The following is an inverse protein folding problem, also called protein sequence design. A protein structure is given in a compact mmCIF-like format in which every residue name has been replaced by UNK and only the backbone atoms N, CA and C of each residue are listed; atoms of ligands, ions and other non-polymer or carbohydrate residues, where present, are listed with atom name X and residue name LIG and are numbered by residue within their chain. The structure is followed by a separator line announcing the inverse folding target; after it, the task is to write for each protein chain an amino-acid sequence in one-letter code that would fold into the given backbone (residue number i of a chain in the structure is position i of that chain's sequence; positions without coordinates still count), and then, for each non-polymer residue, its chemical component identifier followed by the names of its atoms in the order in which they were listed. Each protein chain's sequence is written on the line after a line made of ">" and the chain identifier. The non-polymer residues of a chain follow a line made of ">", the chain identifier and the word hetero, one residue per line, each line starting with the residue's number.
data_IF_005489523978
#
_entry.id   IF_005489523978
#
_cell.length_a   1.000
_cell.length_b   1.000
_cell.length_c   1.000
_cell.angle_alpha   90.00
_cell.angle_beta   90.00
_cell.angle_gamma   90.00
#
_symmetry.space_group_name_H-M   'P 1'
#
loop_
_entity.id
_entity.type
_entity.pdbx_description
1 polymer ?
#
# COMPACT_ATOMS: atom_id res chain seq x y z
N UNK A 1 -25.40 14.19 -4.61
CA UNK A 1 -25.40 15.44 -3.62
C UNK A 1 -25.80 15.36 -1.82
N UNK A 2 -26.52 14.80 -1.78
CA UNK A 2 -26.99 14.21 -0.06
C UNK A 2 -25.93 13.43 0.53
N UNK A 3 -25.32 12.28 -0.13
CA UNK A 3 -24.05 11.43 0.35
C UNK A 3 -23.07 12.60 0.52
N UNK A 4 -22.55 13.58 -0.43
CA UNK A 4 -21.69 14.58 -0.22
C UNK A 4 -21.57 15.20 1.02
N UNK A 5 -22.87 15.55 1.26
CA UNK A 5 -22.85 16.41 2.21
C UNK A 5 -22.66 15.48 3.88
N UNK A 6 -23.56 14.70 3.57
CA UNK A 6 -23.53 13.87 4.84
C UNK A 6 -22.24 12.76 5.41
N UNK A 7 -21.67 12.40 4.72
CA UNK A 7 -20.73 11.44 4.72
C UNK A 7 -19.50 12.13 3.94
N UNK A 8 -19.26 13.30 2.95
CA UNK A 8 -17.87 13.69 2.91
C UNK A 8 -17.37 12.92 1.64
N UNK A 9 -15.99 12.75 2.07
CA UNK A 9 -15.38 11.93 0.85
C UNK A 9 -15.77 10.36 0.59
N UNK A 10 -16.37 9.79 1.63
CA UNK A 10 -16.85 8.72 1.52
C UNK A 10 -18.14 8.47 0.59
N UNK A 11 -19.32 9.60 1.30
CA UNK A 11 -19.97 9.57 0.16
C UNK A 11 -20.21 9.90 -1.18
N UNK A 12 -18.88 11.14 -1.75
CA UNK A 12 -18.62 11.09 -2.87
C UNK A 12 -18.37 9.47 -3.76
N UNK A 13 -17.62 8.70 -2.66
CA UNK A 13 -17.15 7.63 -3.76
C UNK A 13 -17.84 6.74 -3.33
N UNK A 14 -18.74 6.35 -2.80
CA UNK A 14 -19.95 5.49 -2.86
C UNK A 14 -20.79 5.83 -3.76
N UNK A 15 -20.84 7.20 -4.19
CA UNK A 15 -22.12 7.77 -4.73
C UNK A 15 -21.49 7.55 -6.58
N UNK A 16 -20.25 6.95 -6.51
CA UNK A 16 -19.66 6.53 -7.65
C UNK A 16 -19.62 5.09 -8.04
N UNK A 17 -19.49 4.68 -7.10
CA UNK A 17 -19.73 3.13 -6.52
C UNK A 17 -21.25 2.45 -7.45
N UNK A 18 -21.91 3.35 -6.66
CA UNK A 18 -23.57 2.88 -7.12
C UNK A 18 -23.87 3.48 -7.58
N UNK A 19 -22.93 4.35 -9.14
CA UNK A 19 -23.57 4.78 -10.30
C UNK A 19 -24.78 6.27 -9.74
N UNK A 20 -24.35 6.72 -9.03
CA UNK A 20 -25.28 7.68 -8.43
C UNK A 20 -25.07 9.19 -9.35
N UNK A 21 -23.59 8.87 -9.61
CA UNK A 21 -22.82 9.98 -10.60
C UNK A 21 -21.98 9.41 -11.47
N UNK A 22 -21.77 9.82 -12.18
CA UNK A 22 -20.44 9.76 -13.64
C UNK A 22 -19.79 10.50 -14.19
N UNK A 23 -18.42 10.49 -14.52
CA UNK A 23 -17.59 11.23 -15.49
C UNK A 23 -16.90 10.50 -16.55
N UNK A 24 -17.01 11.59 -18.13
CA UNK A 24 -16.38 10.52 -19.26
C UNK A 24 -14.65 10.61 -18.57
N UNK A 25 -14.15 11.02 -17.40
CA UNK A 25 -12.77 10.97 -17.09
C UNK A 25 -12.35 11.50 -15.94
N UNK A 26 -12.12 10.49 -14.74
CA UNK A 26 -12.06 10.11 -13.57
C UNK A 26 -11.08 10.64 -13.48
N UNK A 27 -9.90 10.21 -14.13
CA UNK A 27 -8.80 11.00 -13.88
C UNK A 27 -8.30 12.58 -13.42
N UNK A 28 -8.91 13.40 -14.74
CA UNK A 28 -9.44 14.72 -15.38
C UNK A 28 -10.16 14.99 -13.77
N UNK A 29 -11.02 14.61 -13.27
CA UNK A 29 -11.62 14.90 -12.05
C UNK A 29 -10.80 14.72 -10.57
N UNK A 30 -10.08 13.43 -10.29
CA UNK A 30 -9.02 13.28 -9.62
C UNK A 30 -8.16 14.58 -9.39
N UNK A 31 -7.28 15.10 -11.02
CA UNK A 31 -6.53 16.17 -10.68
C UNK A 31 -7.33 17.37 -10.22
N UNK A 32 -8.27 17.51 -11.02
CA UNK A 32 -9.19 18.85 -10.51
C UNK A 32 -9.71 18.93 -9.20
N UNK A 33 -9.96 17.62 -8.70
CA UNK A 33 -10.20 17.81 -7.08
C UNK A 33 -8.28 18.12 -6.13
N UNK A 34 -7.57 16.94 -6.41
CA UNK A 34 -6.02 16.85 -5.93
C UNK A 34 -6.26 19.14 -5.92
N UNK A 35 -6.20 19.32 -7.31
CA UNK A 35 -5.03 21.20 -6.97
C UNK A 35 -6.31 21.75 -6.49
N UNK A 36 -7.64 21.67 -6.17
CA UNK A 36 -8.62 21.95 -5.03
C UNK A 36 -8.81 21.49 -4.14
N UNK A 37 -7.84 20.85 -3.28
CA UNK A 37 -8.04 19.95 -2.10
C UNK A 37 -8.06 21.02 -1.27
N UNK A 38 -8.22 22.23 -0.59
CA UNK A 38 -8.50 23.07 -0.02
C UNK A 38 -9.90 23.97 0.17
N UNK A 39 -9.81 23.97 -1.07
CA UNK A 39 -11.73 23.94 -0.79
C UNK A 39 -12.56 22.81 -1.19
N UNK A 40 -12.28 22.01 -1.17
CA UNK A 40 -12.85 21.02 -1.45
C UNK A 40 -13.41 20.31 0.19
N UNK A 41 -11.77 20.32 1.60
CA UNK A 41 -11.88 19.47 2.37
C UNK A 41 -12.92 20.46 3.08
N UNK A 42 -13.52 21.88 2.79
CA UNK A 42 -14.56 22.19 4.08
C UNK A 42 -16.06 21.67 3.12
N UNK A 43 -15.88 21.43 2.15
CA UNK A 43 -17.31 20.73 1.60
C UNK A 43 -17.31 18.90 1.96
N UNK A 44 -16.04 18.48 2.24
CA UNK A 44 -15.92 16.79 2.34
C UNK A 44 -16.02 17.14 4.10
N UNK A 45 -16.06 17.77 5.02
CA UNK A 45 -15.96 17.70 6.31
C UNK A 45 -17.20 17.34 6.69
N UNK A 46 -18.50 17.35 5.92
CA UNK A 46 -19.26 16.45 6.55
C UNK A 46 -20.09 17.51 7.17
N UNK A 47 -21.34 17.48 7.57
CA UNK A 47 -21.86 18.26 8.82
C UNK A 47 -21.55 17.91 10.32
N UNK A 48 -21.63 18.84 11.66
CA UNK A 48 -20.93 18.62 12.92
C UNK A 48 -21.76 17.70 13.42
N UNK A 49 -22.64 17.58 13.04
CA UNK A 49 -23.55 16.30 13.59
C UNK A 49 -23.17 14.59 12.99
N UNK A 50 -22.57 14.58 11.96
CA UNK A 50 -22.54 13.63 11.22
C UNK A 50 -21.25 12.87 11.60
N UNK A 51 -20.13 13.84 12.12
CA UNK A 51 -18.96 14.12 12.73
C UNK A 51 -19.03 13.54 14.07
N UNK A 52 -19.60 13.69 14.67
CA UNK A 52 -20.08 13.20 16.24
C UNK A 52 -20.79 11.65 15.97
N UNK A 53 -21.41 11.40 15.27
CA UNK A 53 -21.74 9.49 14.78
C UNK A 53 -21.05 8.74 14.10
N UNK A 54 -19.79 9.78 13.48
CA UNK A 54 -18.71 8.55 12.64
C UNK A 54 -17.65 8.51 13.71
N UNK A 55 -17.91 9.75 14.84
CA UNK A 55 -16.64 9.76 15.83
C UNK A 55 -17.04 8.21 17.04
N UNK A 56 -18.54 8.59 17.05
CA UNK A 56 -19.34 7.24 18.11
C UNK A 56 -19.01 5.68 17.03
N UNK A 57 -19.03 5.87 15.68
CA UNK A 57 -18.74 4.82 15.34
C UNK A 57 -17.16 4.03 14.95
N UNK A 58 -16.52 5.26 15.03
CA UNK A 58 -15.08 4.95 15.26
C UNK A 58 -14.34 4.71 16.34
N UNK A 59 -15.36 5.04 17.73
CA UNK A 59 -15.23 4.25 19.05
C UNK A 59 -15.47 3.30 19.28
N UNK A 60 -16.97 2.82 18.32
CA UNK A 60 -16.64 1.16 18.52
C UNK A 60 -15.96 0.18 17.68
N UNK A 61 -14.99 0.66 16.52
CA UNK A 61 -13.72 0.62 16.07
C UNK A 61 -12.34 0.59 16.25
N UNK A 62 -12.30 0.69 17.25
CA UNK A 62 -11.26 1.45 17.92
C UNK A 62 -10.02 -0.11 17.47
N UNK A 63 -8.81 0.61 17.45
CA UNK A 63 -7.60 -0.64 17.15
C UNK A 63 -7.36 -1.41 18.23
N UNK A 64 -8.67 -2.22 19.00
CA UNK A 64 -8.28 -3.58 19.89
C UNK A 64 -7.27 -4.58 18.19
N UNK A 65 -6.46 -5.29 19.15
CA UNK A 65 -5.34 -5.54 18.27
C UNK A 65 -6.35 -7.26 17.90
N UNK A 66 -7.35 -7.76 17.97
CA UNK A 66 -8.78 -8.16 17.15
C UNK A 66 -9.32 -7.74 15.95
N UNK A 67 -9.49 -6.37 16.14
CA UNK A 67 -10.02 -5.26 14.97
C UNK A 67 -8.75 -4.84 14.24
N UNK A 68 -7.88 -4.29 14.90
CA UNK A 68 -6.53 -4.24 13.46
C UNK A 68 -6.29 -5.68 12.68
N UNK A 69 -6.33 -7.24 13.44
CA UNK A 69 -6.39 -8.02 12.55
C UNK A 69 -6.75 -8.31 11.51
N UNK A 70 -8.82 -7.96 12.03
CA UNK A 70 -9.59 -8.25 11.07
C UNK A 70 -9.46 -6.99 9.56
N UNK A 71 -9.12 -5.69 10.02
CA UNK A 71 -8.93 -4.70 9.16
C UNK A 71 -7.84 -5.02 8.19
N UNK A 72 -7.02 -5.89 8.38
CA UNK A 72 -5.49 -6.34 8.02
C UNK A 72 -5.98 -7.60 6.93
N UNK A 73 -6.74 -8.46 7.48
CA UNK A 73 -7.10 -9.22 6.57
C UNK A 73 -7.92 -8.61 5.59
N UNK A 74 -8.89 -8.03 5.81
CA UNK A 74 -9.82 -7.57 4.65
C UNK A 74 -9.34 -6.27 3.87
N UNK A 75 -8.25 -5.81 3.67
CA UNK A 75 -7.34 -5.15 3.04
C UNK A 75 -6.58 -6.26 2.09
N UNK A 76 -5.79 -7.20 2.82
CA UNK A 76 -5.25 -7.74 1.91
C UNK A 76 -5.86 -9.33 1.16
N UNK A 77 -7.31 -9.35 1.59
CA UNK A 77 -7.96 -10.45 1.23
C UNK A 77 -8.25 -9.99 -0.58
N UNK A 78 -8.31 -8.30 -0.71
CA UNK A 78 -8.62 -8.33 -2.48
C UNK A 78 -7.46 -9.24 -3.47
N UNK A 79 -6.50 -9.93 -2.86
CA UNK A 79 -5.91 -10.92 -3.34
C UNK A 79 -4.69 -10.62 -4.12
N UNK A 80 -3.80 -11.48 -4.66
CA UNK A 80 -2.31 -10.93 -5.16
C UNK A 80 -2.88 -10.48 -6.61
N UNK A 81 -3.83 -11.30 -7.28
CA UNK A 81 -4.15 -10.40 -8.68
C UNK A 81 -4.49 -9.37 -8.74
N UNK A 82 -5.14 -8.72 -7.99
CA UNK A 82 -5.63 -7.32 -7.63
C UNK A 82 -4.22 -6.32 -7.44
N UNK A 83 -2.96 -6.83 -6.92
CA UNK A 83 -2.14 -5.99 -6.54
C UNK A 83 -1.18 -6.00 -8.07
N UNK A 84 -1.08 -7.46 -8.69
CA UNK A 84 -0.03 -7.46 -9.85
C UNK A 84 -0.85 -6.72 -10.97
N UNK A 85 -1.97 -6.20 -11.01
CA UNK A 85 -2.56 -5.07 -11.62
C UNK A 85 -2.21 -4.02 -12.10
N UNK A 86 -1.34 -3.59 -10.97
CA UNK A 86 -0.75 -2.20 -10.94
C UNK A 86 0.39 -1.88 -10.46
N UNK A 87 0.99 -2.94 -9.20
CA UNK A 87 2.28 -2.95 -9.21
C UNK A 87 3.29 -3.15 -9.93
N UNK A 88 4.52 -3.08 -10.02
CA UNK A 88 5.55 -3.41 -10.86
C UNK A 88 5.36 -5.27 -9.70
N UNK A 89 6.87 -6.30 -10.83
CA UNK A 89 7.19 -7.28 -10.54
C UNK A 89 7.85 -7.17 -8.79
N UNK A 90 8.73 -6.57 -8.38
CA UNK A 90 8.47 -6.70 -7.12
C UNK A 90 7.73 -6.53 -6.31
N UNK A 91 5.97 -6.62 -6.85
CA UNK A 91 5.48 -6.85 -5.86
C UNK A 91 5.50 -5.81 -4.55
N UNK A 92 5.86 -4.31 -4.78
CA UNK A 92 6.17 -3.62 -3.46
C UNK A 92 4.96 -2.45 -3.56
N UNK A 93 4.18 -2.74 -2.32
CA UNK A 93 3.50 -1.81 -2.20
C UNK A 93 4.07 -0.69 -1.10
N UNK A 94 4.44 -0.10 -1.65
CA UNK A 94 4.90 1.52 -1.18
C UNK A 94 5.62 2.34 -2.32
N UNK A 95 5.62 3.76 -1.59
CA UNK A 95 6.01 4.77 -2.69
C UNK A 95 7.54 4.02 -3.29
N UNK A 96 7.82 4.59 -4.55
CA UNK A 96 9.25 4.52 -4.98
C UNK A 96 9.96 5.74 -5.26
N UNK A 97 11.51 5.45 -4.95
CA UNK A 97 12.30 6.64 -4.96
C UNK A 97 12.51 7.04 -6.53
N UNK A 98 12.05 8.37 -6.95
CA UNK A 98 12.15 8.78 -8.41
C UNK A 98 13.53 9.58 -8.55
N UNK A 99 14.20 9.37 -9.23
CA UNK A 99 15.02 10.36 -9.20
C UNK A 99 14.86 11.60 -10.98
N UNK A 100 14.35 10.88 -11.74
CA UNK A 100 13.87 11.57 -12.96
C UNK A 100 12.49 10.93 -13.54
N UNK A 101 12.30 11.73 -14.13
CA UNK A 101 10.60 11.52 -15.06
C UNK A 101 10.62 10.84 -16.02
N UNK A 102 11.65 9.82 -16.43
CA UNK A 102 11.69 8.68 -16.97
C UNK A 102 12.08 7.53 -16.24
N UNK A 103 12.46 7.27 -14.90
CA UNK A 103 12.22 5.73 -13.85
C UNK A 103 11.00 4.89 -14.51
N UNK A 104 11.29 3.82 -14.64
CA UNK A 104 10.11 3.09 -14.17
C UNK A 104 9.70 2.91 -12.77
N UNK A 105 8.49 2.22 -12.47
CA UNK A 105 8.28 1.93 -11.10
C UNK A 105 9.56 1.12 -10.44
N UNK A 106 9.70 0.39 -10.71
CA UNK A 106 10.57 -0.94 -10.89
C UNK A 106 12.04 -0.65 -10.50
N UNK A 107 12.45 0.38 -11.59
CA UNK A 107 13.63 0.98 -10.89
C UNK A 107 13.57 2.15 -10.16
N UNK A 108 12.53 2.64 -9.87
CA UNK A 108 12.09 3.86 -8.97
C UNK A 108 12.31 2.82 -7.37
N UNK A 109 11.66 1.26 -7.18
CA UNK A 109 11.31 0.39 -6.24
C UNK A 109 13.28 0.11 -5.82
N UNK A 110 13.68 -0.35 -6.64
CA UNK A 110 15.15 -0.73 -6.95
C UNK A 110 16.21 0.16 -6.31
N UNK A 111 16.04 1.64 -6.63
CA UNK A 111 16.55 2.55 -5.96
C UNK A 111 16.22 3.18 -4.85
N UNK A 112 15.09 2.92 -4.27
CA UNK A 112 14.43 3.23 -2.83
C UNK A 112 15.34 2.40 -1.87
N UNK A 113 15.26 0.52 -2.30
CA UNK A 113 16.28 -0.27 -1.92
C UNK A 113 17.54 0.10 -1.66
N UNK A 114 18.38 0.39 -2.36
CA UNK A 114 19.64 0.82 -2.72
C UNK A 114 19.69 1.83 -1.68
N UNK A 115 18.89 3.05 -1.36
CA UNK A 115 19.43 3.78 -0.51
C UNK A 115 19.15 3.46 0.75
N UNK A 116 17.67 2.89 1.34
CA UNK A 116 17.52 1.88 2.40
C UNK A 116 18.89 1.14 2.79
N UNK A 117 19.81 0.41 1.65
CA UNK A 117 20.77 -0.43 1.95
C UNK A 117 22.57 0.68 2.44
N UNK A 118 22.18 1.55 1.44
CA UNK A 118 23.47 2.50 1.68
C UNK A 118 23.43 3.49 2.82
N UNK A 119 22.01 3.55 3.43
CA UNK A 119 22.05 4.59 4.68
C UNK A 119 22.05 3.68 5.69
N UNK A 120 21.76 2.11 5.40
CA UNK A 120 22.10 1.33 6.75
C UNK A 120 23.77 0.87 7.08
N UNK A 121 24.40 1.68 5.83
CA UNK A 121 26.03 1.55 5.79
C UNK A 121 26.70 -0.10 7.07
N UNK A 122 25.58 -0.99 6.26
CA UNK A 122 26.11 -2.30 7.20
C UNK A 122 27.32 -3.33 6.41
N UNK A 123 28.19 -3.95 6.83
CA UNK A 123 28.90 -4.79 6.18
C UNK A 123 28.52 -5.86 5.58
N UNK A 124 28.60 -6.66 4.02
CA UNK A 124 28.11 -7.44 3.72
C UNK A 124 28.05 -8.51 4.28
N UNK A 125 27.20 -9.59 4.50
CA UNK A 125 26.64 -10.82 4.87
C UNK A 125 25.97 -10.01 6.29
N UNK A 126 25.87 -9.22 6.74
CA UNK A 126 25.25 -8.52 7.53
C UNK A 126 23.74 -9.27 7.59
N UNK A 127 23.10 -9.72 8.83
CA UNK A 127 21.88 -10.11 9.24
C UNK A 127 20.70 -8.84 9.35
N UNK A 128 19.82 -8.75 8.53
CA UNK A 128 18.57 -7.57 8.74
C UNK A 128 17.47 -8.22 8.85
N UNK A 129 16.51 -7.52 9.60
CA UNK A 129 15.24 -8.33 9.87
C UNK A 129 14.06 -6.96 9.17
N UNK A 130 13.52 -7.61 8.44
CA UNK A 130 12.17 -6.48 7.92
C UNK A 130 10.73 -6.84 8.78
N UNK A 131 10.10 -5.58 8.96
CA UNK A 131 8.68 -5.87 9.73
C UNK A 131 8.52 -5.72 8.64
N UNK A 132 7.35 -6.52 8.74
CA UNK A 132 6.27 -5.65 7.60
C UNK A 132 6.58 -5.65 5.92
N UNK A 133 7.44 -7.34 5.59
CA UNK A 133 8.23 -7.42 4.20
C UNK A 133 7.13 -7.55 3.13
N UNK A 134 5.90 -7.03 3.03
CA UNK A 134 4.83 -7.17 2.49
C UNK A 134 5.09 -8.56 1.34
N UNK A 135 5.37 -8.63 0.20
CA UNK A 135 5.57 -9.46 -0.99
C UNK A 135 6.91 -10.30 -1.13
N UNK A 136 8.37 -9.27 -0.47
CA UNK A 136 9.48 -9.58 -0.16
C UNK A 136 10.53 -9.09 -1.37
N UNK A 137 10.08 -8.32 -1.78
CA UNK A 137 10.43 -7.41 -3.11
C UNK A 137 12.12 -6.27 -2.16
N UNK A 138 12.03 -5.93 -1.16
CA UNK A 138 13.36 -5.98 -0.54
C UNK A 138 14.19 -7.11 0.41
N UNK A 139 13.28 -8.13 0.57
CA UNK A 139 13.87 -9.33 0.69
C UNK A 139 14.93 -9.81 -0.04
N UNK A 140 14.10 -9.67 -1.77
CA UNK A 140 14.92 -10.41 -3.00
C UNK A 140 16.21 -9.35 -3.07
N UNK A 141 15.69 -8.26 -3.23
CA UNK A 141 17.01 -7.35 -3.64
C UNK A 141 18.12 -7.34 -2.42
N UNK A 142 17.96 -6.78 -1.18
CA UNK A 142 18.79 -7.60 -0.30
C UNK A 142 19.45 -8.62 -0.28
N UNK A 143 19.13 -9.79 -0.44
CA UNK A 143 19.60 -11.03 -0.76
C UNK A 143 20.44 -10.98 -1.99
N UNK A 144 20.04 -10.73 -2.86
CA UNK A 144 20.81 -9.91 -4.37
C UNK A 144 22.35 -9.66 -4.50
N UNK A 145 21.80 -9.09 -2.70
CA UNK A 145 23.22 -8.15 -2.83
C UNK A 145 24.29 -8.51 -2.19
N UNK A 146 24.13 -9.55 -1.61
CA UNK A 146 25.03 -10.35 -0.29
C UNK A 146 24.14 -10.34 1.03
N UNK A 147 23.29 -9.25 1.31
CA UNK A 147 22.82 -9.80 2.93
C UNK A 147 21.95 -10.40 3.50
N UNK A 148 22.06 -11.06 4.73
CA UNK A 148 21.57 -11.98 4.84
C UNK A 148 20.24 -11.68 5.89
N UNK A 149 19.06 -11.67 5.04
CA UNK A 149 17.61 -11.34 5.49
C UNK A 149 16.84 -11.97 5.73
N UNK A 150 15.51 -11.55 6.98
CA UNK A 150 14.55 -12.65 6.98
C UNK A 150 13.43 -10.79 7.20
N UNK A 151 12.54 -11.75 6.86
CA UNK A 151 10.96 -10.74 6.60
C UNK A 151 9.76 -11.77 7.37
N UNK A 152 9.17 -10.45 8.11
CA UNK A 152 7.98 -10.80 8.87
C UNK A 152 6.60 -10.20 8.20
N UNK A 153 5.91 -10.57 7.91
CA UNK A 153 4.37 -10.32 7.66
C UNK A 153 3.41 -10.93 8.27
N UNK A 154 2.39 -10.02 8.36
CA UNK A 154 1.10 -10.47 8.96
C UNK A 154 -0.01 -11.30 8.06
N UNK A 155 0.02 -10.66 6.66
CA UNK A 155 -0.45 -11.44 5.63
C UNK A 155 -0.13 -12.82 5.39
N UNK A 156 -1.25 -13.88 5.25
CA UNK A 156 -1.01 -14.93 4.77
C UNK A 156 -0.59 -15.16 3.28
N UNK A 157 -1.66 -14.24 2.83
CA UNK A 157 -1.12 -14.62 1.38
C UNK A 157 0.46 -13.74 0.60
N UNK A 158 0.78 -12.92 1.57
CA UNK A 158 1.90 -12.17 1.28
C UNK A 158 3.15 -13.60 1.57
N UNK A 159 2.67 -14.03 2.85
CA UNK A 159 3.51 -14.97 3.30
C UNK A 159 3.66 -15.93 2.31
N UNK A 160 2.50 -16.43 1.45
CA UNK A 160 2.46 -17.40 0.98
C UNK A 160 3.03 -17.18 -0.73
N UNK A 161 3.19 -15.95 -0.94
CA UNK A 161 4.10 -15.67 -2.56
C UNK A 161 5.56 -15.42 -1.78
N UNK A 162 5.55 -15.37 -0.93
CA UNK A 162 7.04 -15.09 -0.64
C UNK A 162 7.94 -16.52 -0.50
N UNK A 163 7.16 -17.37 0.00
CA UNK A 163 7.76 -18.71 0.32
C UNK A 163 7.58 -19.59 -1.49
N UNK A 164 7.03 -18.88 -2.40
CA UNK A 164 6.73 -19.42 -3.69
C UNK A 164 7.84 -19.11 -4.90
N UNK A 165 8.64 -18.17 -4.43
CA UNK A 165 9.39 -17.49 -5.25
C UNK A 165 10.57 -17.22 -4.10
N UNK A 166 11.40 -17.79 -3.21
CA UNK A 166 12.21 -18.31 -2.70
C UNK A 166 12.35 -19.37 -2.72
N UNK A 167 11.37 -20.65 -2.72
CA UNK A 167 11.86 -22.33 -2.78
C UNK A 167 12.57 -21.92 -4.55
N UNK A 168 12.55 -21.05 -5.46
CA UNK A 168 13.07 -21.54 -6.58
C UNK A 168 14.56 -20.87 -6.33
N UNK A 169 14.29 -19.80 -5.96
CA UNK A 169 15.92 -19.22 -5.66
C UNK A 169 16.96 -20.18 -4.93
N UNK A 170 15.97 -20.71 -3.60
CA UNK A 170 17.17 -21.79 -3.09
C UNK A 170 17.61 -22.96 -3.63
N UNK A 171 16.67 -23.72 -5.19
CA UNK A 171 17.37 -24.53 -5.56
C UNK A 171 17.95 -24.52 -6.52
N UNK A 172 18.81 -23.22 -7.15
CA UNK A 172 19.36 -22.67 -8.18
C UNK A 172 21.25 -22.66 -7.00
N UNK A 173 21.40 -22.04 -5.76
CA UNK A 173 22.70 -22.36 -5.10
C UNK A 173 22.62 -23.68 -4.03
N UNK A 174 22.30 -24.91 -4.54
CA UNK A 174 22.59 -25.89 -4.01
C UNK A 174 23.39 -26.66 -5.20
N UNK A 175 24.23 -26.15 -6.13
CA UNK A 175 24.74 -26.97 -7.12
C UNK A 175 26.57 -26.82 -6.72
#
# INVERSE_FOLDING_TARGET
>A
LWLIYSRGSLGFTEGYLENYWDTDDLMKLMDLISKNYNSFDRVNSGSGFWKLLTKFSHFRNENSVSGSKKNIHAHYDLGNDFYESWLDETMTYSSGFFEGNSDSLKEAQNKKYKLILDTLDLPKKSSILEIGCGWGGFLEYASSVGYKIKGITISQEQFKFCLLYTSDAADEYSG
#
